data_IF_345991824964
#
_entry.id   IF_345991824964
#
_cell.length_a   1.000
_cell.length_b   1.000
_cell.length_c   1.000
_cell.angle_alpha   90.00
_cell.angle_beta   90.00
_cell.angle_gamma   90.00
#
_symmetry.space_group_name_H-M   'P 1'
#
loop_
_entity.id
_entity.type
_entity.pdbx_description
1 polymer ?
#
# COMPACT_ATOMS: atom_id res chain seq x y z
N UNK A 1 -23.50 -14.75 -15.43
CA UNK A 1 -22.24 -15.31 -16.10
C UNK A 1 -21.37 -14.46 -16.29
N UNK A 2 -19.86 -14.95 -15.57
CA UNK A 2 -18.71 -13.96 -16.21
C UNK A 2 -17.50 -15.04 -16.02
N UNK A 3 -17.29 -14.56 -17.52
CA UNK A 3 -16.01 -15.72 -18.17
C UNK A 3 -15.01 -15.48 -18.07
N UNK A 4 -13.50 -15.93 -17.39
CA UNK A 4 -12.72 -15.27 -17.31
C UNK A 4 -11.69 -15.94 -17.99
N UNK A 5 -10.58 -15.42 -18.59
CA UNK A 5 -9.36 -16.06 -20.06
C UNK A 5 -8.22 -15.92 -18.82
N UNK A 6 -7.20 -16.69 -18.88
CA UNK A 6 -5.79 -16.70 -18.80
C UNK A 6 -5.17 -17.71 -19.63
N UNK A 7 -3.92 -16.88 -19.62
CA UNK A 7 -2.94 -17.61 -20.17
C UNK A 7 -2.47 -19.11 -19.87
N UNK A 8 -2.75 -20.18 -19.84
CA UNK A 8 -1.90 -21.51 -19.72
C UNK A 8 -1.27 -22.33 -20.70
N UNK A 9 -0.26 -23.09 -20.31
CA UNK A 9 0.55 -23.33 -21.01
C UNK A 9 1.04 -23.01 -22.54
N UNK A 10 0.42 -21.68 -22.81
CA UNK A 10 1.20 -20.58 -23.92
C UNK A 10 -0.57 -20.89 -24.98
N UNK A 11 -1.66 -20.87 -24.23
CA UNK A 11 -2.62 -20.88 -24.96
C UNK A 11 -3.86 -20.34 -23.37
N UNK A 12 -4.77 -19.80 -24.70
CA UNK A 12 -5.90 -19.05 -23.70
C UNK A 12 -6.67 -19.92 -23.11
N UNK A 13 -6.71 -20.11 -21.51
CA UNK A 13 -8.13 -20.98 -21.46
C UNK A 13 -9.19 -20.19 -20.82
N UNK A 14 -10.54 -20.58 -20.87
CA UNK A 14 -11.65 -19.98 -20.46
C UNK A 14 -12.19 -20.51 -19.07
N UNK A 15 -12.44 -20.18 -17.78
CA UNK A 15 -13.03 -20.70 -17.10
C UNK A 15 -14.41 -19.84 -16.35
N UNK A 16 -15.02 -20.09 -15.68
CA UNK A 16 -16.18 -19.25 -15.00
C UNK A 16 -15.81 -18.94 -13.83
N UNK A 17 -16.02 -17.33 -13.61
CA UNK A 17 -15.68 -17.10 -12.28
C UNK A 17 -16.94 -17.13 -11.63
N UNK A 18 -16.92 -17.67 -10.34
CA UNK A 18 -18.24 -18.30 -9.48
C UNK A 18 -18.14 -17.44 -8.10
N UNK A 19 -16.77 -16.87 -7.48
CA UNK A 19 -16.78 -16.61 -5.99
C UNK A 19 -16.49 -15.04 -6.37
N UNK A 20 -17.26 -14.42 -7.50
CA UNK A 20 -17.20 -13.08 -7.06
C UNK A 20 -18.19 -12.32 -6.32
N UNK A 21 -19.23 -12.90 -5.98
CA UNK A 21 -20.06 -12.73 -4.59
C UNK A 21 -19.39 -13.46 -3.85
N UNK A 22 -18.15 -13.75 -3.39
CA UNK A 22 -17.90 -14.46 -1.85
C UNK A 22 -17.67 -13.19 -1.55
N UNK A 23 -18.15 -13.08 -0.04
CA UNK A 23 -17.75 -11.81 0.59
C UNK A 23 -17.04 -11.98 2.27
N UNK A 24 -17.02 -13.29 2.77
CA UNK A 24 -16.76 -14.24 3.86
C UNK A 24 -14.86 -14.11 3.45
N UNK A 25 -14.38 -14.24 2.60
CA UNK A 25 -13.05 -14.27 2.18
C UNK A 25 -12.32 -13.16 2.00
N UNK A 26 -13.38 -11.85 1.49
CA UNK A 26 -13.21 -10.58 0.85
C UNK A 26 -12.65 -10.72 -0.61
N UNK A 27 -12.63 -12.31 -1.29
CA UNK A 27 -12.12 -12.13 -2.47
C UNK A 27 -13.23 -12.03 -3.47
N UNK A 28 -14.35 -11.36 -2.99
CA UNK A 28 -15.78 -10.92 -3.91
C UNK A 28 -15.49 -9.57 -3.76
N UNK A 29 -14.80 -8.45 -3.07
CA UNK A 29 -15.06 -7.03 -2.50
C UNK A 29 -15.07 -6.27 -3.73
N UNK A 30 -14.05 -6.48 -4.50
CA UNK A 30 -13.80 -5.92 -5.59
C UNK A 30 -15.19 -5.70 -6.51
N UNK A 31 -16.20 -6.68 -6.65
CA UNK A 31 -17.49 -6.62 -7.27
C UNK A 31 -18.67 -5.94 -6.41
N UNK A 32 -18.68 -6.46 -5.34
CA UNK A 32 -19.91 -6.60 -4.54
C UNK A 32 -19.43 -5.03 -3.64
N UNK A 33 -18.27 -4.60 -3.51
CA UNK A 33 -18.20 -3.12 -3.06
C UNK A 33 -18.45 -2.19 -3.72
N UNK A 34 -18.00 -2.21 -4.99
CA UNK A 34 -18.52 -1.14 -6.44
C UNK A 34 -20.37 -1.31 -6.23
N UNK A 35 -20.75 -2.65 -6.47
CA UNK A 35 -22.34 -3.12 -6.46
C UNK A 35 -23.01 -2.01 -5.75
N UNK A 36 -22.75 -2.25 -4.55
CA UNK A 36 -23.11 -1.57 -2.95
C UNK A 36 -23.16 -0.42 -3.29
N UNK A 37 -22.11 0.32 -3.42
CA UNK A 37 -21.69 1.98 -3.31
C UNK A 37 -21.92 2.47 -3.88
N UNK A 38 -21.94 2.28 -5.49
CA UNK A 38 -21.83 3.02 -6.48
C UNK A 38 -20.57 3.38 -6.57
N UNK A 39 -19.80 3.32 -5.98
CA UNK A 39 -18.13 4.31 -5.89
C UNK A 39 -16.98 3.45 -6.80
N UNK A 40 -16.01 3.86 -6.82
CA UNK A 40 -14.72 2.97 -7.04
C UNK A 40 -14.11 2.19 -6.10
N UNK A 41 -13.79 1.33 -6.00
CA UNK A 41 -12.93 0.58 -4.36
C UNK A 41 -11.93 0.02 -5.06
N UNK A 42 -10.93 0.49 -3.87
CA UNK A 42 -9.36 -0.54 -4.28
C UNK A 42 -9.76 -1.57 -3.24
N UNK A 43 -9.81 -3.09 -3.34
CA UNK A 43 -9.76 -4.13 -2.83
C UNK A 43 -9.14 -3.77 -1.55
N UNK A 44 -8.69 -4.75 -0.42
CA UNK A 44 -7.94 -4.91 0.67
C UNK A 44 -7.22 -5.94 -0.07
N UNK A 45 -5.85 -6.59 0.55
CA UNK A 45 -5.45 -7.59 -0.24
C UNK A 45 -6.15 -9.03 -0.08
N UNK A 46 -5.88 -9.60 -1.19
CA UNK A 46 -6.47 -11.02 -1.11
C UNK A 46 -5.79 -11.91 -2.10
N UNK A 47 -5.73 -13.33 -1.85
CA UNK A 47 -5.09 -14.20 -2.63
C UNK A 47 -5.95 -14.79 -3.86
N UNK A 48 -5.81 -14.91 -4.60
CA UNK A 48 -6.15 -15.39 -6.01
C UNK A 48 -5.50 -16.40 -6.87
N UNK A 49 -6.28 -17.74 -7.38
CA UNK A 49 -5.71 -18.45 -7.91
C UNK A 49 -5.44 -18.00 -9.44
N UNK A 50 -4.90 -17.96 -10.36
CA UNK A 50 -4.38 -17.39 -11.42
C UNK A 50 -3.39 -18.96 -12.19
N UNK A 51 -4.18 -19.48 -12.98
CA UNK A 51 -3.76 -20.57 -13.48
C UNK A 51 -2.94 -21.30 -12.66
N UNK A 52 -3.57 -21.74 -11.27
CA UNK A 52 -2.86 -22.58 -10.65
C UNK A 52 -1.72 -22.22 -9.59
N UNK A 53 -1.69 -20.97 -10.09
CA UNK A 53 -0.53 -20.02 -8.96
C UNK A 53 -1.53 -18.99 -7.95
N UNK A 54 -0.96 -19.21 -6.40
CA UNK A 54 -1.96 -18.47 -5.65
C UNK A 54 -0.84 -16.45 -5.95
N UNK A 55 -1.83 -15.45 -6.24
CA UNK A 55 -1.11 -14.50 -6.19
C UNK A 55 -1.61 -13.60 -5.12
N UNK A 56 -1.19 -12.80 -4.79
CA UNK A 56 -1.96 -11.79 -3.87
C UNK A 56 -1.31 -10.66 -4.27
N UNK A 57 -2.88 -10.05 -4.42
CA UNK A 57 -3.56 -8.64 -4.88
C UNK A 57 -4.09 -8.23 -4.23
N UNK A 58 -4.20 -7.06 -5.06
CA UNK A 58 -5.38 -5.74 -4.91
C UNK A 58 -6.09 -5.59 -6.03
N UNK A 59 -7.64 -4.93 -5.96
CA UNK A 59 -8.27 -4.84 -7.18
C UNK A 59 -8.95 -3.24 -7.21
N UNK A 60 -8.19 -2.46 -8.04
CA UNK A 60 -9.13 -1.59 -8.21
C UNK A 60 -10.22 -1.55 -9.23
N UNK A 61 -11.61 -0.91 -8.60
CA UNK A 61 -12.75 -1.65 -9.48
C UNK A 61 -13.85 -0.22 -9.85
N UNK A 62 -14.24 0.28 -10.76
CA UNK A 62 -15.13 1.25 -10.97
C UNK A 62 -15.77 0.50 -11.56
N UNK A 63 -17.15 1.16 -11.19
CA UNK A 63 -19.09 0.78 -11.26
C UNK A 63 -18.94 1.83 -13.02
N UNK A 64 -20.10 0.37 -13.82
CA UNK A 64 -20.49 0.78 -14.55
C UNK A 64 -21.64 0.85 -14.19
N UNK A 65 -22.19 2.32 -14.73
CA UNK A 65 -23.88 2.91 -14.13
C UNK A 65 -24.24 3.92 -15.18
N UNK A 66 -25.54 3.02 -15.68
CA UNK A 66 -26.25 3.65 -16.71
C UNK A 66 -27.76 4.15 -15.68
N UNK A 67 -28.10 5.50 -16.08
CA UNK A 67 -29.42 5.76 -15.55
C UNK A 67 -29.56 5.21 -13.62
N UNK A 68 -28.39 5.20 -12.86
CA UNK A 68 -28.40 4.63 -11.61
C UNK A 68 -28.64 3.48 -11.46
N UNK A 69 -28.64 2.48 -12.47
CA UNK A 69 -28.81 1.76 -12.43
C UNK A 69 -27.40 0.33 -12.90
N UNK A 70 -26.63 -0.24 -11.26
CA UNK A 70 -25.29 -0.96 -11.59
C UNK A 70 -25.51 -2.07 -12.72
N UNK A 71 -24.63 -2.01 -13.52
CA UNK A 71 -24.29 -2.80 -15.01
C UNK A 71 -22.96 -3.90 -14.84
N UNK A 72 -22.09 -3.27 -14.26
CA UNK A 72 -21.11 -4.22 -13.69
C UNK A 72 -20.22 -3.09 -13.08
N UNK A 73 -18.87 -3.86 -13.29
CA UNK A 73 -17.66 -2.98 -12.49
C UNK A 73 -16.53 -3.27 -13.97
N UNK A 74 -15.51 -2.01 -14.07
CA UNK A 74 -14.45 -2.29 -14.84
C UNK A 74 -13.04 -2.56 -13.48
N UNK A 75 -12.24 -3.63 -13.96
CA UNK A 75 -11.12 -3.73 -13.08
C UNK A 75 -9.69 -3.40 -13.39
N UNK A 76 -9.16 -3.06 -12.85
CA UNK A 76 -7.43 -3.54 -13.25
C UNK A 76 -6.86 -4.06 -11.67
N UNK A 77 -6.51 -5.76 -11.96
CA UNK A 77 -5.96 -6.23 -10.95
C UNK A 77 -4.24 -5.97 -10.43
N UNK A 78 -3.98 -5.92 -9.61
CA UNK A 78 -2.15 -5.51 -9.04
C UNK A 78 -1.69 -6.27 -8.21
N UNK A 79 -0.56 -7.54 -8.60
CA UNK A 79 0.11 -8.22 -7.48
C UNK A 79 0.82 -7.04 -6.95
N UNK A 80 0.92 -7.61 -5.42
CA UNK A 80 1.43 -6.83 -4.01
C UNK A 80 3.37 -7.33 -5.11
N UNK A 81 3.71 -8.81 -4.96
CA UNK A 81 4.99 -8.71 -5.94
C UNK A 81 5.22 -7.83 -6.72
N UNK A 82 4.81 -7.26 -7.88
CA UNK A 82 4.92 -6.30 -8.73
C UNK A 82 5.18 -5.09 -8.25
N UNK A 83 4.27 -4.78 -6.96
CA UNK A 83 4.36 -2.94 -6.44
C UNK A 83 5.29 -3.32 -5.39
N UNK A 84 6.21 -4.40 -4.76
CA UNK A 84 6.77 -4.69 -4.01
C UNK A 84 8.53 -4.07 -4.52
N UNK A 85 8.15 -4.87 -5.96
CA UNK A 85 9.28 -4.78 -6.59
C UNK A 85 9.67 -3.30 -7.25
N UNK A 86 8.75 -2.77 -7.97
CA UNK A 86 8.90 -1.49 -7.92
C UNK A 86 9.18 -0.33 -6.69
N UNK A 87 8.34 -0.18 -5.51
CA UNK A 87 8.84 0.71 -4.38
C UNK A 87 9.90 0.64 -3.90
N UNK A 88 10.55 -0.71 -3.91
CA UNK A 88 11.81 -1.17 -3.33
C UNK A 88 13.14 -0.53 -4.19
N UNK A 89 12.68 -0.18 -5.32
CA UNK A 89 13.66 0.94 -6.11
C UNK A 89 13.67 2.27 -5.63
N UNK A 90 12.76 2.18 -4.74
CA UNK A 90 12.60 3.95 -4.11
C UNK A 90 13.75 4.17 -3.30
N UNK A 91 14.65 4.67 -3.26
CA UNK A 91 16.08 5.09 -2.20
C UNK A 91 15.70 6.69 -1.47
N UNK A 92 14.54 7.18 -1.09
CA UNK A 92 14.14 8.69 -0.34
C UNK A 92 16.02 9.31 0.22
N UNK A 93 16.57 10.16 -0.38
CA UNK A 93 17.48 10.25 0.16
C UNK A 93 19.03 9.69 0.62
N UNK A 94 18.92 8.35 -0.57
CA UNK A 94 19.89 7.70 -0.72
C UNK A 94 19.89 5.87 0.36
N UNK A 95 18.96 6.55 1.41
CA UNK A 95 19.01 5.72 2.56
C UNK A 95 17.98 5.08 2.76
N UNK A 96 16.55 6.07 2.48
CA UNK A 96 15.30 5.69 2.77
C UNK A 96 14.34 4.28 2.63
N UNK A 97 13.34 4.15 2.85
CA UNK A 97 12.51 3.37 2.17
C UNK A 97 10.85 3.70 2.27
N UNK A 98 10.59 2.91 1.03
CA UNK A 98 9.30 3.24 0.46
C UNK A 98 8.33 2.08 1.66
N UNK A 99 7.19 2.53 2.17
CA UNK A 99 6.09 1.60 2.43
C UNK A 99 4.78 2.19 2.17
N UNK A 100 4.06 0.79 2.05
CA UNK A 100 2.46 1.12 1.42
C UNK A 100 1.46 0.26 2.66
N UNK A 101 0.62 1.07 2.75
CA UNK A 101 -0.23 0.06 4.02
C UNK A 101 -1.89 0.45 3.31
N UNK A 102 -3.06 -0.69 3.57
CA UNK A 102 -4.05 -0.34 2.81
C UNK A 102 -4.55 0.71 4.14
N UNK A 103 -6.49 0.95 3.89
CA UNK A 103 -6.88 1.94 4.78
C UNK A 103 -7.02 0.84 6.16
N UNK A 104 -6.84 -0.33 6.28
CA UNK A 104 -7.04 -1.31 7.17
C UNK A 104 -5.71 -1.36 7.98
N UNK A 105 -4.66 -1.26 7.35
CA UNK A 105 -3.28 -1.45 8.03
C UNK A 105 -3.09 -3.07 7.48
N UNK A 106 -3.20 -3.25 6.32
CA UNK A 106 -2.42 -4.85 5.37
C UNK A 106 -1.54 -3.74 4.94
N UNK A 107 -0.31 -5.08 5.11
CA UNK A 107 0.94 -3.93 4.13
C UNK A 107 1.20 -4.56 2.95
N UNK A 108 1.32 -3.49 1.72
CA UNK A 108 1.30 -3.73 0.43
C UNK A 108 2.20 -4.26 -0.06
N UNK A 109 3.04 -3.34 0.90
CA UNK A 109 4.59 -2.94 0.34
C UNK A 109 5.71 -2.44 1.48
N UNK A 110 6.49 -2.96 1.71
CA UNK A 110 7.62 -2.71 3.19
C UNK A 110 9.40 -3.23 2.15
N UNK A 111 10.30 -2.91 3.03
CA UNK A 111 11.05 -3.05 3.20
C UNK A 111 11.56 -4.73 3.60
N UNK A 112 10.33 -5.09 4.22
CA UNK A 112 10.50 -6.37 4.79
C UNK A 112 9.44 -6.89 4.08
N UNK A 113 9.76 -7.98 3.22
CA UNK A 113 9.09 -8.88 2.27
C UNK A 113 8.49 -10.41 3.35
N UNK A 114 8.35 -10.72 4.57
CA UNK A 114 7.51 -10.93 5.32
C UNK A 114 6.43 -10.58 5.98
N UNK A 115 6.08 -8.89 5.53
CA UNK A 115 5.03 -8.35 6.33
C UNK A 115 4.07 -7.90 5.11
N UNK A 116 4.77 -8.38 4.11
CA UNK A 116 3.46 -8.70 2.71
C UNK A 116 2.69 -9.31 3.00
N UNK A 117 0.88 -8.44 2.96
CA UNK A 117 -0.04 -9.44 3.20
C UNK A 117 -0.58 -9.48 4.37
N UNK A 118 0.43 -8.91 6.08
CA UNK A 118 -0.03 -8.88 7.10
C UNK A 118 -0.72 -7.18 7.76
N UNK A 119 -1.42 -8.04 8.71
CA UNK A 119 -1.68 -6.62 9.21
C UNK A 119 -1.17 -6.06 9.64
N UNK A 120 -1.15 -4.49 10.30
CA UNK A 120 0.16 -4.05 10.86
C UNK A 120 -1.02 -3.50 12.42
N UNK A 121 -0.95 -3.82 13.50
CA UNK A 121 -1.94 -3.90 14.59
C UNK A 121 -1.40 -2.75 15.85
N UNK A 122 -0.43 -2.67 15.84
CA UNK A 122 0.03 -1.61 17.39
C UNK A 122 -0.30 -0.31 17.06
N UNK A 123 -0.04 0.35 18.30
CA UNK A 123 -1.41 1.38 18.67
C UNK A 123 -0.46 2.82 17.76
N UNK A 124 0.84 2.82 17.20
CA UNK A 124 1.16 3.71 16.48
C UNK A 124 0.43 3.56 14.56
N UNK A 125 0.45 2.22 14.35
CA UNK A 125 -0.06 2.16 13.11
C UNK A 125 -1.31 2.97 13.39
N UNK A 126 -2.50 2.22 14.68
CA UNK A 126 -3.25 2.88 14.44
C UNK A 126 -3.69 4.20 13.85
N UNK A 127 -2.99 4.95 15.43
CA UNK A 127 -3.19 6.40 14.99
C UNK A 127 -2.58 7.07 13.87
N UNK A 128 -1.51 6.17 13.17
CA UNK A 128 -1.23 7.05 11.66
C UNK A 128 -2.72 6.98 10.67
N UNK A 129 -3.73 5.26 10.93
CA UNK A 129 -4.41 5.27 9.90
C UNK A 129 -5.60 6.15 9.99
N UNK A 130 -6.01 6.68 11.24
CA UNK A 130 -6.33 7.72 11.76
C UNK A 130 -6.54 9.01 11.09
N UNK A 131 -5.22 9.15 10.87
CA UNK A 131 -4.75 10.67 10.55
C UNK A 131 -4.94 10.50 8.60
N UNK A 132 -4.32 9.52 8.29
CA UNK A 132 -4.83 9.38 6.88
C UNK A 132 -5.93 9.30 6.62
N UNK A 133 -6.78 8.54 7.40
CA UNK A 133 -8.40 8.75 6.79
C UNK A 133 -8.61 9.91 6.64
N UNK A 134 -8.39 10.94 8.10
CA UNK A 134 -8.96 11.83 7.87
C UNK A 134 -8.23 13.16 7.21
N UNK A 135 -7.33 12.58 5.68
CA UNK A 135 -6.21 13.32 4.76
C UNK A 135 -5.75 13.92 5.33
N UNK A 136 -5.00 13.74 6.61
CA UNK A 136 -3.93 14.41 7.62
C UNK A 136 -2.62 13.57 7.00
N UNK A 137 -1.22 14.11 7.08
CA UNK A 137 0.53 13.30 7.13
C UNK A 137 0.13 13.16 8.53
N UNK A 138 0.65 11.60 8.59
CA UNK A 138 1.35 11.64 10.22
C UNK A 138 2.46 11.13 10.03
N UNK A 139 3.66 11.56 11.36
CA UNK A 139 4.69 12.31 11.35
C UNK A 139 5.56 11.43 12.89
N UNK A 140 6.28 10.61 12.70
CA UNK A 140 6.88 9.91 14.03
C UNK A 140 8.34 10.03 13.92
N UNK A 141 9.11 11.44 14.14
CA UNK A 141 9.67 11.99 14.42
C UNK A 141 10.70 11.24 15.81
N UNK A 142 10.54 10.72 16.47
CA UNK A 142 11.10 10.19 17.72
C UNK A 142 11.84 8.01 16.81
N UNK A 143 12.99 8.41 17.26
CA UNK A 143 13.13 6.74 16.34
C UNK A 143 12.91 5.50 17.11
N UNK A 144 11.88 4.84 16.35
CA UNK A 144 11.87 3.86 16.64
C UNK A 144 12.90 2.46 17.14
N UNK A 145 12.75 1.52 17.89
CA UNK A 145 13.83 0.36 18.18
C UNK A 145 15.27 0.25 17.43
N UNK A 146 14.67 0.69 15.72
CA UNK A 146 15.48 0.16 14.91
C UNK A 146 16.61 1.41 14.72
N UNK A 147 15.66 2.48 15.41
CA UNK A 147 16.91 4.58 15.30
C UNK A 147 16.25 4.53 13.49
N UNK A 148 14.86 4.54 13.27
CA UNK A 148 13.95 4.75 12.32
C UNK A 148 12.84 6.32 12.54
N UNK A 149 12.67 6.72 11.83
CA UNK A 149 11.71 7.68 11.73
C UNK A 149 10.87 7.59 10.65
N UNK A 150 9.63 7.63 10.96
CA UNK A 150 8.34 7.60 9.59
C UNK A 150 7.60 8.59 9.49
N UNK A 151 7.43 9.04 8.02
CA UNK A 151 6.18 9.77 7.73
C UNK A 151 4.95 9.13 6.77
N UNK A 152 4.30 9.41 6.73
CA UNK A 152 2.81 8.84 6.37
C UNK A 152 2.55 9.86 5.45
N UNK A 153 1.97 9.69 4.24
CA UNK A 153 0.76 10.88 3.57
C UNK A 153 -0.33 9.95 3.24
N UNK A 154 -1.57 10.64 3.02
CA UNK A 154 -2.61 10.00 2.36
C UNK A 154 -3.00 9.68 0.79
N UNK A 155 -2.17 8.63 0.24
CA UNK A 155 -2.41 8.50 -0.93
C UNK A 155 -3.78 7.85 -1.46
N UNK A 156 -3.99 8.54 -3.01
CA UNK A 156 -5.75 8.32 -3.46
C UNK A 156 -5.02 7.43 -4.65
N UNK A 157 -6.06 6.55 -5.13
CA UNK A 157 -6.25 5.44 -6.20
C UNK A 157 -6.83 6.27 -7.04
N UNK A 158 -7.04 6.94 -7.77
CA UNK A 158 -7.90 7.11 -8.53
C UNK A 158 -9.37 7.75 -7.92
N UNK A 159 -10.49 7.77 -8.29
CA UNK A 159 -11.41 8.30 -7.55
C UNK A 159 -12.07 7.76 -6.54
N UNK A 160 -10.91 6.48 -5.91
CA UNK A 160 -11.77 5.64 -4.90
C UNK A 160 -11.97 6.48 -3.78
N UNK A 161 -12.65 6.36 -3.20
CA UNK A 161 -12.59 7.59 -1.68
C UNK A 161 -11.24 6.89 -0.26
N UNK A 162 -11.28 5.76 -0.95
CA UNK A 162 -10.43 4.69 0.13
C UNK A 162 -8.97 6.20 0.40
N UNK A 163 -8.40 5.78 1.57
CA UNK A 163 -6.69 6.59 1.58
C UNK A 163 -6.12 5.56 2.05
N UNK A 164 -4.83 5.73 1.21
CA UNK A 164 -3.79 4.51 1.80
C UNK A 164 -2.82 5.34 2.25
N UNK A 165 -1.82 5.06 3.36
CA UNK A 165 -1.15 5.39 3.73
C UNK A 165 0.62 5.07 3.22
N UNK A 166 0.75 6.17 2.12
CA UNK A 166 1.85 5.96 1.67
C UNK A 166 3.29 6.54 2.68
N UNK A 167 4.23 5.99 3.31
CA UNK A 167 5.33 6.43 3.86
C UNK A 167 6.54 6.35 3.40
N UNK A 168 7.51 6.78 4.09
CA UNK A 168 8.48 6.91 4.16
C UNK A 168 9.95 6.84 4.89
N UNK A 169 10.29 5.43 5.59
CA UNK A 169 10.72 4.76 6.43
C UNK A 169 12.42 5.40 6.51
N UNK A 170 13.05 6.44 7.38
CA UNK A 170 13.82 7.06 7.21
C UNK A 170 15.05 6.80 8.45
N UNK A 171 16.62 5.98 8.71
CA UNK A 171 17.13 6.13 9.48
C UNK A 171 17.52 7.54 10.14
N UNK A 172 17.26 7.43 11.46
CA UNK A 172 17.56 9.25 11.92
C UNK A 172 18.94 9.39 12.12
N UNK A 173 19.70 8.59 11.90
CA UNK A 173 21.38 9.16 11.72
C UNK A 173 21.25 9.72 10.16
N UNK A 174 20.57 9.70 9.24
CA UNK A 174 20.70 9.91 8.17
C UNK A 174 20.31 11.52 7.94
N UNK A 175 19.03 11.90 8.77
CA UNK A 175 18.82 13.24 8.72
C UNK A 175 19.40 13.61 9.80
N UNK A 176 20.24 13.83 10.74
CA UNK A 176 20.97 14.41 11.30
C UNK A 176 22.52 14.24 10.78
N UNK A 177 22.36 13.49 9.49
CA UNK A 177 24.09 13.99 9.55
C UNK A 177 24.88 14.83 9.29
N UNK A 178 24.04 16.10 9.05
CA UNK A 178 24.86 17.36 7.93
C UNK A 178 24.63 18.21 9.25
N UNK A 179 23.64 18.04 10.00
CA UNK A 179 23.56 19.03 11.49
C UNK A 179 24.42 18.40 12.23
N UNK A 180 25.01 16.95 12.38
CA UNK A 180 26.08 16.66 13.47
C UNK A 180 27.61 16.64 12.70
N UNK A 181 27.91 17.00 11.18
CA UNK A 181 29.19 17.40 10.64
C UNK A 181 29.38 18.91 11.08
N UNK A 182 28.33 19.68 10.76
CA UNK A 182 28.45 21.33 11.41
C UNK A 182 28.71 21.78 12.83
N UNK A 183 28.02 20.92 13.58
CA UNK A 183 28.30 20.75 15.12
C UNK A 183 30.12 20.11 15.04
N UNK A 184 30.61 19.15 14.76
CA UNK A 184 31.81 18.79 15.06
C UNK A 184 32.90 20.06 14.37
N UNK A 185 32.34 20.79 13.07
CA UNK A 185 33.15 21.66 12.50
C UNK A 185 33.50 22.71 13.66
N UNK A 186 32.14 23.68 13.92
CA UNK A 186 32.08 24.56 15.07
C UNK A 186 32.57 24.39 16.46
N UNK A 187 32.75 23.25 16.75
CA UNK A 187 33.71 22.42 17.95
C UNK A 187 34.65 22.74 17.76
N UNK A 188 35.36 21.88 16.86
CA UNK A 188 36.70 22.18 16.40
C UNK A 188 37.60 23.33 15.60
N UNK A 189 36.51 23.97 15.07
CA UNK A 189 37.09 26.08 15.57
C UNK A 189 37.19 26.54 16.87
N UNK A 190 36.23 25.82 17.51
CA UNK A 190 36.19 26.71 18.94
C UNK A 190 37.49 26.21 19.54
N UNK A 191 37.95 25.06 19.68
CA UNK A 191 38.96 24.55 20.41
C UNK A 191 39.93 25.38 20.08
N UNK A 192 40.35 25.67 18.15
CA UNK A 192 41.52 26.05 17.56
C UNK A 192 41.93 27.56 18.37
N UNK A 193 40.17 28.06 18.36
CA UNK A 193 40.60 29.55 18.53
C UNK A 193 40.36 30.22 20.29
N UNK A 194 40.73 28.81 20.95
CA UNK A 194 40.77 29.57 22.67
C UNK A 194 42.09 28.67 23.13
#
# INVERSE_FOLDING_TARGET
YMSYWAWQDGKPQQSVMTDYTETASGSGDWYMGPSRDKLPKVSEPYAYDIAGQKVLMSTLSTPIIENGRFLGVFTVDFSLAALQKHLATLKPMGAGRVELLSPKGVVLASANAAEIGKPRSDAQTRSMLADIAADRPFEAFTPDAAGNVRVYVPLRVGDAPQRFALGVVMPHAVIVAEARQLLWLTLLVGVIAA
#
